data_IF_798687569692
#
_entry.id   IF_798687569692
#
_cell.length_a   1.000
_cell.length_b   1.000
_cell.length_c   1.000
_cell.angle_alpha   90.00
_cell.angle_beta   90.00
_cell.angle_gamma   90.00
#
_symmetry.space_group_name_H-M   'P 1'
#
loop_
_entity.id
_entity.type
_entity.pdbx_description
1 polymer ?
#
# COMPACT_ATOMS: atom_id res chain seq x y z
N UNK A 1 17.92 -8.00 -7.44
CA UNK A 1 16.95 -7.59 -6.98
C UNK A 1 16.87 -7.19 -5.32
N UNK A 2 16.52 -5.77 -5.21
CA UNK A 2 16.66 -5.38 -3.53
C UNK A 2 15.62 -6.28 -2.59
N UNK A 3 15.77 -6.78 -1.42
CA UNK A 3 15.20 -7.10 -0.54
C UNK A 3 13.64 -5.95 -0.30
N UNK A 4 12.53 -6.90 -0.26
CA UNK A 4 11.47 -5.73 -0.58
C UNK A 4 11.39 -4.52 0.54
N UNK A 5 12.23 -5.04 1.76
CA UNK A 5 12.10 -3.86 2.56
C UNK A 5 13.02 -2.57 2.35
N UNK A 6 14.46 -2.89 1.78
CA UNK A 6 14.70 -1.75 0.88
C UNK A 6 14.22 -0.94 0.15
N UNK A 7 13.53 -1.76 -0.83
CA UNK A 7 12.59 -1.03 -1.31
C UNK A 7 11.77 -0.33 -0.93
N UNK A 8 11.13 -0.58 -0.01
CA UNK A 8 10.18 0.11 0.60
C UNK A 8 10.63 1.62 1.23
N UNK A 9 11.88 1.38 1.84
CA UNK A 9 12.61 2.04 2.47
C UNK A 9 13.45 3.04 2.07
N UNK A 10 13.13 2.94 0.47
CA UNK A 10 14.05 3.85 -0.56
C UNK A 10 12.73 4.55 -0.84
N UNK A 11 11.29 4.04 -1.24
CA UNK A 11 10.28 4.81 -1.44
C UNK A 11 9.34 5.96 0.13
N UNK A 12 10.29 5.61 1.12
CA UNK A 12 9.82 6.65 2.20
C UNK A 12 9.25 5.67 3.08
N UNK A 13 9.15 4.43 3.20
CA UNK A 13 8.63 3.94 4.08
C UNK A 13 9.58 3.54 5.44
N UNK A 14 8.69 3.91 7.06
CA UNK A 14 9.59 3.23 8.16
C UNK A 14 8.83 2.61 8.68
N UNK A 15 9.31 1.12 9.63
CA UNK A 15 8.36 0.76 10.71
C UNK A 15 7.46 1.27 11.20
N UNK A 16 6.46 0.98 11.39
CA UNK A 16 5.38 1.67 12.17
C UNK A 16 4.32 2.83 11.78
N UNK A 17 4.67 3.21 10.22
CA UNK A 17 3.77 4.23 9.21
C UNK A 17 2.31 4.21 9.82
N UNK A 18 1.87 5.19 9.97
CA UNK A 18 -0.05 5.11 9.96
C UNK A 18 0.13 6.34 9.16
N UNK A 19 -1.01 5.83 8.13
CA UNK A 19 -1.62 6.60 6.98
C UNK A 19 -3.16 6.54 7.20
N UNK A 20 -4.05 7.40 7.09
CA UNK A 20 -5.33 8.03 7.15
C UNK A 20 -6.01 6.70 5.78
N UNK A 21 -6.70 5.80 5.47
CA UNK A 21 -7.51 4.87 4.69
C UNK A 21 -8.23 5.41 3.59
N UNK A 22 -9.01 6.55 4.89
CA UNK A 22 -10.34 6.71 4.50
C UNK A 22 -10.33 6.96 2.78
N UNK A 23 -9.43 7.30 2.10
CA UNK A 23 -9.41 7.53 0.64
C UNK A 23 -9.78 6.67 -0.25
N UNK A 24 -9.16 5.31 -0.03
CA UNK A 24 -9.22 3.84 -0.71
C UNK A 24 -10.98 3.37 -0.18
N UNK A 25 -11.07 3.88 1.36
CA UNK A 25 -12.87 3.61 1.74
C UNK A 25 -13.21 3.59 0.37
N UNK A 26 -13.29 5.26 0.44
CA UNK A 26 -14.09 6.34 -0.46
C UNK A 26 -14.21 5.73 -2.09
N UNK A 27 -13.04 4.88 -2.27
CA UNK A 27 -12.57 4.38 -3.66
C UNK A 27 -13.92 3.32 -3.91
N UNK A 28 -13.78 2.53 -3.02
CA UNK A 28 -14.31 1.12 -3.12
C UNK A 28 -15.90 0.96 -2.85
N UNK A 29 -16.60 2.24 -2.17
CA UNK A 29 -17.87 2.22 -1.82
C UNK A 29 -18.84 2.64 -2.95
N UNK A 30 -18.49 3.35 -3.99
CA UNK A 30 -19.25 2.90 -4.76
C UNK A 30 -19.73 1.93 -6.02
N UNK A 31 -18.46 0.75 -5.80
CA UNK A 31 -18.39 -0.46 -6.75
C UNK A 31 -19.43 -1.16 -5.82
N UNK A 32 -19.57 -0.93 -4.39
CA UNK A 32 -19.97 -1.99 -3.17
C UNK A 32 -19.49 -2.90 -3.03
N UNK A 33 -17.97 -2.71 -3.13
CA UNK A 33 -16.67 -3.18 -2.01
C UNK A 33 -16.50 -2.98 -0.55
N UNK A 34 -16.37 -3.32 0.43
CA UNK A 34 -15.83 -2.98 1.37
C UNK A 34 -14.51 -3.76 1.32
N UNK A 35 -13.74 -2.31 1.94
CA UNK A 35 -12.50 -2.59 2.35
C UNK A 35 -12.48 -3.46 3.64
N UNK A 36 -11.97 -4.52 3.29
CA UNK A 36 -11.88 -5.51 4.48
C UNK A 36 -10.35 -5.53 5.30
N UNK A 37 -10.64 -5.63 6.59
CA UNK A 37 -9.71 -5.14 8.00
C UNK A 37 -8.71 -5.58 7.61
N UNK A 38 -8.01 -6.63 6.78
CA UNK A 38 -6.64 -6.80 6.69
C UNK A 38 -6.11 -5.84 5.49
N UNK A 39 -6.93 -5.93 4.45
CA UNK A 39 -6.48 -4.22 3.43
C UNK A 39 -6.33 -3.28 4.25
N UNK A 40 -6.82 -3.51 5.29
CA UNK A 40 -7.42 -1.61 5.81
C UNK A 40 -5.52 -2.08 6.64
N UNK A 41 -5.54 -2.59 7.33
CA UNK A 41 -4.20 -3.06 8.47
C UNK A 41 -3.26 -2.73 7.19
N UNK A 42 -2.57 -3.11 6.02
CA UNK A 42 -1.70 -3.24 5.03
C UNK A 42 -1.76 -1.99 4.55
N UNK A 43 -2.83 -0.89 4.20
CA UNK A 43 -3.08 -0.24 3.29
C UNK A 43 -2.19 1.36 4.63
N UNK A 44 -3.00 1.04 5.23
CA UNK A 44 -2.46 1.71 6.84
C UNK A 44 -1.02 2.02 6.72
N UNK A 45 -0.45 0.95 6.54
CA UNK A 45 1.37 1.27 6.54
C UNK A 45 1.84 1.31 5.05
N UNK A 46 1.55 0.44 4.28
CA UNK A 46 2.36 0.83 3.04
C UNK A 46 1.51 1.88 1.69
N UNK A 47 0.29 2.49 2.36
CA UNK A 47 -0.58 3.21 1.59
C UNK A 47 -0.20 4.51 0.95
N UNK A 48 0.15 4.77 -0.42
CA UNK A 48 0.26 5.87 -0.88
C UNK A 48 1.85 5.90 -1.55
N UNK A 49 2.91 4.67 -1.18
CA UNK A 49 3.85 4.50 -1.73
C UNK A 49 3.72 4.27 -3.09
N UNK A 50 4.66 5.29 -3.36
CA UNK A 50 5.05 4.50 -4.88
C UNK A 50 6.36 4.03 -4.80
N UNK A 51 6.50 2.49 -5.48
CA UNK A 51 7.42 1.50 -5.38
C UNK A 51 7.64 2.07 -7.05
N UNK A 52 8.93 2.21 -7.35
CA UNK A 52 9.71 2.12 -8.81
C UNK A 52 10.26 0.65 -9.09
N UNK A 53 9.52 -0.78 -8.50
CA UNK A 53 9.93 -1.79 -9.44
C UNK A 53 9.59 -2.31 -9.71
N UNK A 54 10.04 -2.86 -11.14
CA UNK A 54 9.44 -3.62 -12.53
C UNK A 54 9.62 -4.88 -12.04
N UNK A 55 8.83 -5.84 -12.02
CA UNK A 55 8.95 -7.03 -11.66
C UNK A 55 8.85 -7.94 -12.97
N UNK A 56 9.33 -9.35 -13.21
CA UNK A 56 9.17 -9.66 -14.29
C UNK A 56 7.70 -10.21 -14.84
N UNK A 57 6.50 -10.54 -13.82
CA UNK A 57 5.81 -10.80 -13.85
C UNK A 57 4.35 -9.95 -13.46
N UNK A 58 5.06 -8.19 -13.74
CA UNK A 58 3.99 -7.08 -13.77
C UNK A 58 4.18 -6.46 -14.99
N UNK A 59 3.00 -7.35 -15.89
CA UNK A 59 2.70 -6.42 -17.04
C UNK A 59 1.89 -5.90 -17.38
#
# INVERSE_FOLDING_TARGET
>A
MLPAAEVFKAAGWAPGRRVGTGRWRSMFEPLGLALHDTAETFLREFGGLTVNVGGPEIT
#
